data_IF_913806269930
#
_entry.id   IF_913806269930
#
_cell.length_a   1.000
_cell.length_b   1.000
_cell.length_c   1.000
_cell.angle_alpha   90.00
_cell.angle_beta   90.00
_cell.angle_gamma   90.00
#
_symmetry.space_group_name_H-M   'P 1'
#
loop_
_entity.id
_entity.type
_entity.pdbx_description
1 polymer ?
#
# COMPACT_ATOMS: atom_id res chain seq x y z
N UNK A 1 9.97 0.99 -14.40
CA UNK A 1 9.78 0.43 -12.98
C UNK A 1 11.94 0.03 -12.86
N UNK A 2 12.27 -1.02 -13.17
CA UNK A 2 13.77 -1.83 -13.31
C UNK A 2 14.60 0.18 -13.04
N UNK A 3 14.63 0.76 -13.76
CA UNK A 3 15.55 1.88 -13.99
C UNK A 3 15.39 3.05 -12.76
N UNK A 4 14.13 3.15 -12.38
CA UNK A 4 14.43 4.58 -11.92
C UNK A 4 14.55 4.09 -10.34
N UNK A 5 14.25 2.46 -9.55
CA UNK A 5 14.70 2.17 -8.91
C UNK A 5 16.57 1.95 -8.65
N UNK A 6 16.73 1.89 -9.66
CA UNK A 6 18.33 1.89 -9.92
C UNK A 6 19.26 2.77 -9.64
N UNK A 7 18.57 4.15 -10.51
CA UNK A 7 18.95 5.67 -10.38
C UNK A 7 18.68 5.92 -8.62
N UNK A 8 17.99 5.71 -7.94
CA UNK A 8 17.63 5.83 -6.40
C UNK A 8 19.11 5.09 -5.60
N UNK A 9 18.77 4.00 -6.04
CA UNK A 9 20.01 3.17 -4.91
C UNK A 9 21.11 3.73 -5.45
N UNK A 10 21.42 3.69 -6.70
CA UNK A 10 23.31 4.74 -7.23
C UNK A 10 23.25 6.24 -6.71
N UNK A 11 22.41 6.51 -6.68
CA UNK A 11 22.06 8.22 -6.53
C UNK A 11 22.27 8.35 -5.03
N UNK A 12 21.93 7.28 -3.70
CA UNK A 12 21.69 7.22 -2.55
C UNK A 12 23.00 6.75 -1.86
N UNK A 13 23.76 5.85 -2.63
CA UNK A 13 25.13 4.91 -2.45
C UNK A 13 24.46 3.96 -1.38
N UNK A 14 22.89 3.35 -1.80
CA UNK A 14 22.76 2.52 -1.23
C UNK A 14 22.92 0.69 -1.57
N UNK A 15 23.18 0.74 -0.12
CA UNK A 15 24.55 -1.02 -0.38
C UNK A 15 23.11 -2.36 -0.87
N UNK A 16 21.67 -1.90 -0.79
CA UNK A 16 20.68 -2.63 -0.91
C UNK A 16 21.03 -2.73 -3.29
N UNK A 17 21.46 -3.40 -3.65
CA UNK A 17 20.91 -3.54 -5.08
C UNK A 17 19.56 -3.38 -5.38
N UNK A 18 19.08 -2.92 -6.25
CA UNK A 18 17.65 -2.20 -6.76
C UNK A 18 16.90 -3.77 -7.38
N UNK A 19 17.59 -4.86 -7.86
CA UNK A 19 17.17 -6.18 -7.88
C UNK A 19 16.46 -6.97 -6.65
N UNK A 20 16.91 -6.66 -5.44
CA UNK A 20 16.52 -7.37 -4.64
C UNK A 20 15.17 -7.29 -4.05
N UNK A 21 14.72 -8.32 -3.18
CA UNK A 21 13.27 -8.65 -2.90
C UNK A 21 12.78 -7.90 -2.00
N UNK A 22 13.61 -6.72 -1.48
CA UNK A 22 13.50 -6.04 -0.41
C UNK A 22 13.04 -4.85 -0.25
N UNK A 23 11.58 -4.67 0.03
CA UNK A 23 10.67 -3.47 -0.66
C UNK A 23 11.23 -1.88 -0.12
N UNK A 24 11.97 -1.52 0.58
CA UNK A 24 12.30 -0.28 0.59
C UNK A 24 13.77 -0.41 1.83
N UNK A 25 14.77 0.81 2.03
CA UNK A 25 15.32 0.74 2.86
C UNK A 25 15.35 0.83 4.03
N UNK A 26 14.05 1.17 4.60
CA UNK A 26 13.82 1.44 5.45
C UNK A 26 14.01 0.07 6.72
N UNK A 27 13.28 -0.87 6.25
CA UNK A 27 13.02 -2.33 7.18
C UNK A 27 13.27 -3.26 6.14
N UNK A 28 13.42 -4.44 6.88
CA UNK A 28 13.96 -5.93 6.00
C UNK A 28 12.08 -6.89 5.32
N UNK A 29 11.69 -6.04 4.79
CA UNK A 29 10.27 -6.46 4.47
C UNK A 29 10.71 -7.01 3.11
N UNK A 30 10.42 -7.72 2.83
CA UNK A 30 10.46 -8.46 1.47
C UNK A 30 9.21 -8.87 0.91
N UNK A 31 9.63 -9.29 -0.63
CA UNK A 31 8.82 -10.03 -1.74
C UNK A 31 8.97 -11.39 -1.35
N UNK A 32 7.29 -12.09 -0.98
CA UNK A 32 7.55 -13.78 -0.93
C UNK A 32 8.32 -14.65 -2.15
N UNK A 33 9.46 -15.20 -2.03
CA UNK A 33 10.26 -15.87 -2.58
C UNK A 33 11.02 -17.12 -1.87
N UNK A 34 11.09 -18.36 -2.78
CA UNK A 34 11.65 -19.50 -2.19
C UNK A 34 12.55 -19.13 -1.19
N UNK A 35 13.20 -18.02 -1.56
CA UNK A 35 14.79 -17.53 -0.67
C UNK A 35 14.73 -16.66 0.64
N UNK A 36 13.50 -16.18 0.36
CA UNK A 36 13.47 -14.78 1.14
C UNK A 36 12.74 -15.93 2.72
N UNK A 37 12.82 -15.06 3.67
CA UNK A 37 12.32 -15.62 5.32
C UNK A 37 10.53 -14.81 5.37
N UNK A 38 9.91 -15.83 5.39
CA UNK A 38 8.33 -16.10 5.58
C UNK A 38 7.99 -14.79 6.41
N UNK A 39 8.50 -14.74 7.61
CA UNK A 39 8.44 -13.54 8.56
C UNK A 39 8.94 -12.01 7.83
N UNK A 40 9.20 -11.90 7.09
CA UNK A 40 9.87 -10.75 6.84
C UNK A 40 8.82 -9.98 5.58
N UNK A 41 7.86 -11.30 5.26
CA UNK A 41 6.40 -10.94 4.04
C UNK A 41 6.20 -9.10 4.30
N UNK A 42 6.28 -8.71 3.15
CA UNK A 42 5.42 -7.33 2.78
C UNK A 42 4.21 -7.15 3.62
N UNK A 43 3.50 -8.19 3.02
CA UNK A 43 1.65 -8.19 2.69
C UNK A 43 1.20 -8.64 4.29
N UNK A 44 2.01 -9.10 5.12
CA UNK A 44 1.83 -9.21 6.49
C UNK A 44 1.14 -7.69 7.45
N UNK A 45 0.35 -7.33 7.20
CA UNK A 45 -0.15 -6.14 7.55
C UNK A 45 -0.08 -6.31 9.00
N UNK A 46 -0.14 -7.42 9.82
CA UNK A 46 -0.43 -7.79 11.36
C UNK A 46 0.35 -6.88 12.10
N UNK A 47 -0.08 -6.33 13.25
CA UNK A 47 0.91 -5.51 14.60
C UNK A 47 2.13 -6.57 14.67
N UNK A 48 1.67 -7.34 14.74
CA UNK A 48 2.64 -8.47 15.37
C UNK A 48 3.89 -8.70 14.50
N UNK A 49 3.69 -8.45 12.85
CA UNK A 49 4.74 -8.50 11.85
C UNK A 49 6.18 -8.59 11.89
N UNK A 50 6.92 -9.40 11.60
CA UNK A 50 8.72 -9.28 12.43
C UNK A 50 8.82 -8.33 11.46
N UNK A 51 9.00 -8.23 10.07
CA UNK A 51 9.82 -6.78 9.45
C UNK A 51 9.17 -5.13 10.05
N UNK A 52 8.56 -5.10 11.12
CA UNK A 52 7.53 -3.58 11.38
C UNK A 52 8.84 -3.62 12.64
N UNK A 53 9.63 -5.15 13.41
CA UNK A 53 10.61 -4.99 14.34
C UNK A 53 12.10 -4.40 13.49
N UNK A 54 12.16 -4.58 12.04
CA UNK A 54 13.55 -4.58 11.80
C UNK A 54 13.71 -2.87 11.20
N UNK A 55 13.14 -2.17 11.88
CA UNK A 55 12.96 -0.65 11.31
C UNK A 55 14.23 0.17 11.45
N UNK A 56 14.75 1.09 10.22
CA UNK A 56 15.98 1.49 10.25
C UNK A 56 15.50 3.05 10.07
N UNK A 57 16.05 3.69 11.32
CA UNK A 57 16.11 5.05 11.57
C UNK A 57 16.96 5.45 11.09
N UNK A 58 16.28 7.40 10.23
CA UNK A 58 17.47 7.77 9.59
C UNK A 58 18.72 7.99 10.41
N UNK A 59 18.39 8.32 11.92
CA UNK A 59 19.64 7.94 13.13
C UNK A 59 20.60 7.02 12.77
N UNK A 60 19.88 5.97 13.04
CA UNK A 60 20.58 4.90 12.72
C UNK A 60 20.99 4.38 11.55
N UNK A 61 20.78 4.81 10.44
CA UNK A 61 21.53 4.67 8.86
C UNK A 61 22.86 5.65 9.02
N UNK A 62 22.52 6.74 9.59
CA UNK A 62 23.90 7.93 9.75
C UNK A 62 25.29 7.19 10.85
N UNK A 63 24.43 6.84 12.25
CA UNK A 63 25.44 5.98 12.96
C UNK A 63 26.22 4.70 12.25
N UNK A 64 25.27 3.86 11.76
CA UNK A 64 25.84 2.50 10.90
C UNK A 64 26.65 2.70 9.69
N UNK A 65 26.37 3.49 8.72
CA UNK A 65 26.51 3.59 7.12
C UNK A 65 28.09 4.32 7.71
N UNK A 66 29.20 3.62 6.60
CA UNK A 66 30.43 4.44 6.71
C UNK A 66 30.43 5.29 5.74
N UNK A 67 31.21 6.52 6.35
CA UNK A 67 31.57 8.18 5.97
C UNK A 67 31.24 7.95 4.05
N UNK A 68 32.19 7.10 3.49
CA UNK A 68 31.94 6.37 2.14
C UNK A 68 31.11 5.93 1.39
N UNK A 69 30.01 5.80 1.93
CA UNK A 69 28.71 4.92 2.02
C UNK A 69 27.45 5.61 2.12
N UNK A 70 27.97 6.61 3.01
CA UNK A 70 26.63 7.80 3.34
C UNK A 70 26.19 8.39 2.14
N UNK A 71 24.63 8.11 1.99
CA UNK A 71 24.00 9.11 0.62
C UNK A 71 24.59 10.47 0.60
N UNK A 72 25.35 11.12 -0.52
CA UNK A 72 25.41 12.45 -0.39
C UNK A 72 24.09 13.70 -0.59
N UNK A 73 23.17 12.92 -0.36
CA UNK A 73 22.40 14.19 -0.21
C UNK A 73 22.04 14.58 1.20
N UNK A 74 22.99 14.04 2.26
CA UNK A 74 22.64 13.64 3.67
C UNK A 74 23.23 15.38 3.91
N UNK A 75 24.06 16.01 3.36
CA UNK A 75 23.86 17.42 3.84
C UNK A 75 22.81 18.67 3.01
N UNK A 76 21.57 17.88 2.43
CA UNK A 76 20.79 18.64 2.25
C UNK A 76 19.52 18.82 3.62
N UNK A 77 19.43 20.15 3.93
CA UNK A 77 18.00 20.02 5.00
C UNK A 77 16.75 19.47 4.07
N UNK A 78 16.38 18.91 5.61
CA UNK A 78 15.38 18.27 5.64
C UNK A 78 14.98 16.58 4.47
N UNK A 79 16.21 16.47 4.37
CA UNK A 79 16.96 14.69 3.51
C UNK A 79 16.42 13.59 4.62
N UNK A 80 16.05 12.73 4.85
CA UNK A 80 16.39 12.09 5.89
C UNK A 80 16.11 10.23 5.06
N UNK A 81 15.95 9.04 5.19
CA UNK A 81 16.51 7.90 4.75
C UNK A 81 15.17 7.40 3.98
N UNK A 82 13.91 8.04 5.40
CA UNK A 82 12.24 7.87 5.21
C UNK A 82 12.09 8.46 3.95
N UNK A 83 12.84 9.45 3.50
CA UNK A 83 12.15 10.62 2.41
C UNK A 83 12.50 9.66 0.86
N UNK A 84 13.50 9.05 0.84
CA UNK A 84 13.75 8.25 -0.26
C UNK A 84 12.66 6.97 -0.44
N UNK A 85 12.00 6.22 0.54
CA UNK A 85 11.32 5.31 0.72
C UNK A 85 9.92 5.66 0.08
N UNK A 86 9.70 6.82 0.20
CA UNK A 86 8.08 7.67 -0.14
C UNK A 86 8.06 7.81 -1.63
N UNK A 87 8.14 6.97 -2.08
CA UNK A 87 7.85 7.08 -3.80
C UNK A 87 6.39 6.56 -4.20
N UNK A 88 5.27 7.63 -3.90
CA UNK A 88 3.82 7.16 -3.87
C UNK A 88 3.60 6.37 -5.29
N UNK A 89 4.45 6.98 -6.38
CA UNK A 89 3.67 6.30 -7.85
C UNK A 89 4.32 4.76 -7.83
N UNK A 90 5.51 4.90 -7.61
CA UNK A 90 5.96 3.35 -7.74
C UNK A 90 5.75 2.25 -6.92
N UNK A 91 6.11 2.93 -5.34
CA UNK A 91 5.82 1.85 -4.29
C UNK A 91 4.69 1.53 -3.85
N UNK A 92 3.65 2.71 -3.70
CA UNK A 92 1.96 2.78 -4.19
C UNK A 92 1.56 2.68 -4.76
N UNK A 93 1.65 3.06 -5.60
CA UNK A 93 -0.05 2.53 -6.79
C UNK A 93 0.29 1.85 -7.68
N UNK A 94 2.03 1.45 -8.07
CA UNK A 94 2.55 0.48 -9.11
C UNK A 94 2.85 -0.98 -8.59
N UNK A 95 3.13 -0.72 -7.34
CA UNK A 95 3.29 -2.40 -6.29
C UNK A 95 2.66 -2.36 -5.18
N UNK A 96 2.47 -1.55 -4.27
CA UNK A 96 2.15 -2.14 -2.76
C UNK A 96 0.81 -2.09 -3.14
N UNK A 97 0.09 -1.30 -3.30
CA UNK A 97 -1.45 -0.87 -3.56
C UNK A 97 -2.24 -2.46 -4.02
N UNK A 98 -1.36 -3.08 -4.83
CA UNK A 98 -2.02 -3.97 -5.75
C UNK A 98 -1.97 -5.31 -4.71
N UNK A 99 -1.64 -5.31 -3.91
CA UNK A 99 -1.03 -6.45 -2.94
C UNK A 99 -2.36 -5.90 -1.57
N UNK A 100 -2.08 -4.74 -1.36
CA UNK A 100 -3.10 -4.17 -0.20
C UNK A 100 -4.72 -4.30 0.00
N UNK A 101 -4.54 -3.73 -1.56
CA UNK A 101 -6.70 -3.51 -1.50
C UNK A 101 -7.69 -4.42 -1.40
N UNK A 102 -6.79 -6.02 -2.34
CA UNK A 102 -7.44 -7.01 -1.74
C UNK A 102 -7.28 -7.47 -0.55
N UNK A 103 -6.43 -7.67 0.39
CA UNK A 103 -6.68 -7.87 1.92
C UNK A 103 -7.38 -6.84 2.26
N UNK A 104 -7.44 -5.44 2.29
CA UNK A 104 -8.38 -5.22 2.98
C UNK A 104 -9.74 -5.30 2.39
N UNK A 105 -10.02 -5.73 1.45
CA UNK A 105 -11.41 -6.34 1.14
C UNK A 105 -11.84 -7.56 1.89
N UNK A 106 -10.98 -8.53 1.81
CA UNK A 106 -10.99 -9.96 2.16
C UNK A 106 -12.01 -9.45 3.42
N UNK A 107 -10.59 -8.53 4.55
CA UNK A 107 -11.25 -8.21 5.79
C UNK A 107 -12.45 -7.73 6.14
N UNK A 108 -12.72 -6.85 5.17
CA UNK A 108 -14.53 -6.01 5.50
C UNK A 108 -15.29 -7.03 5.07
N UNK A 109 -15.21 -8.29 4.04
CA UNK A 109 -15.92 -9.18 3.97
C UNK A 109 -16.19 -10.21 5.51
N UNK A 110 -14.36 -10.54 5.95
CA UNK A 110 -14.37 -11.54 7.48
C UNK A 110 -15.40 -10.74 8.17
N UNK A 111 -15.56 -9.61 8.32
CA UNK A 111 -15.94 -8.27 9.27
C UNK A 111 -17.53 -8.39 9.06
N UNK A 112 -17.81 -8.79 8.02
CA UNK A 112 -18.99 -8.34 7.07
C UNK A 112 -20.07 -7.10 7.02
N UNK A 113 -18.58 -6.07 6.68
CA UNK A 113 -19.03 -4.61 6.72
C UNK A 113 -19.66 -4.39 5.18
N UNK A 114 -19.01 -5.17 4.15
CA UNK A 114 -19.17 -5.12 2.54
C UNK A 114 -21.03 -5.61 2.58
N UNK A 115 -21.67 -4.64 1.51
CA UNK A 115 -23.34 -4.96 1.29
C UNK A 115 -23.60 -6.37 1.64
N UNK A 116 -24.81 -7.28 1.87
CA UNK A 116 -24.86 -8.79 2.03
C UNK A 116 -25.68 -9.22 1.07
N UNK A 117 -25.36 -9.90 0.22
CA UNK A 117 -25.42 -11.25 -1.02
C UNK A 117 -25.61 -12.57 -0.47
N UNK A 118 -26.12 -13.51 -1.34
CA UNK A 118 -25.88 -14.91 -1.35
C UNK A 118 -24.58 -15.83 -1.73
N UNK A 119 -23.91 -14.29 -2.36
CA UNK A 119 -22.44 -15.15 -2.79
C UNK A 119 -21.23 -14.05 -3.36
N UNK A 120 -20.15 -14.75 -2.81
CA UNK A 120 -19.14 -13.55 -2.54
C UNK A 120 -19.10 -12.62 -3.89
N UNK A 121 -19.28 -13.18 -5.13
CA UNK A 121 -18.96 -12.54 -6.31
C UNK A 121 -20.44 -11.36 -6.78
N UNK A 122 -21.88 -11.91 -5.91
CA UNK A 122 -22.46 -10.59 -5.93
C UNK A 122 -22.34 -9.73 -4.89
N UNK A 123 -21.38 -9.75 -3.49
CA UNK A 123 -20.85 -9.01 -2.81
C UNK A 123 -19.90 -7.87 -3.37
N UNK A 124 -19.04 -8.50 -3.95
CA UNK A 124 -17.93 -7.78 -5.08
C UNK A 124 -19.04 -6.84 -5.84
N UNK A 125 -19.78 -7.41 -6.49
CA UNK A 125 -20.57 -6.87 -7.61
C UNK A 125 -21.28 -5.98 -7.05
N UNK A 126 -21.54 -5.48 -6.31
CA UNK A 126 -22.32 -4.26 -5.80
C UNK A 126 -21.42 -3.46 -5.04
N UNK A 127 -20.47 -3.92 -4.63
CA UNK A 127 -19.44 -3.15 -4.16
C UNK A 127 -18.79 -2.17 -4.94
N UNK A 128 -18.20 -3.51 -6.43
CA UNK A 128 -18.35 -2.20 -7.68
C UNK A 128 -19.62 -1.45 -8.27
N UNK A 129 -20.57 -1.88 -8.24
CA UNK A 129 -21.66 -0.48 -8.70
C UNK A 129 -21.62 0.54 -7.41
N UNK A 130 -21.02 0.51 -6.47
CA UNK A 130 -20.98 1.36 -5.32
C UNK A 130 -19.97 2.55 -5.80
N UNK A 131 -19.05 1.82 -6.40
CA UNK A 131 -17.29 2.48 -6.86
C UNK A 131 -17.83 3.09 -7.79
N UNK A 132 -18.57 2.69 -8.95
CA UNK A 132 -18.73 3.57 -10.17
C UNK A 132 -19.58 4.61 -9.75
N UNK A 133 -20.56 4.56 -9.35
CA UNK A 133 -21.49 5.75 -8.47
C UNK A 133 -20.79 6.81 -7.65
N UNK A 134 -19.51 6.17 -7.10
CA UNK A 134 -19.11 6.82 -5.72
C UNK A 134 -18.49 7.74 -7.06
N UNK A 135 -17.38 7.02 -8.01
CA UNK A 135 -16.76 7.66 -9.04
C UNK A 135 -17.14 9.00 -9.73
N UNK A 136 -18.70 8.13 -10.40
CA UNK A 136 -19.13 8.90 -11.19
C UNK A 136 -19.64 10.74 -10.22
N UNK A 137 -19.95 10.89 -8.90
CA UNK A 137 -20.34 11.94 -8.61
C UNK A 137 -18.91 12.74 -8.26
N UNK A 138 -18.12 12.08 -7.87
CA UNK A 138 -16.64 12.57 -7.64
C UNK A 138 -15.91 13.06 -9.02
N UNK A 139 -16.76 12.92 -10.18
CA UNK A 139 -16.62 13.20 -11.57
C UNK A 139 -15.20 12.74 -11.91
N UNK A 140 -14.76 11.05 -11.39
CA UNK A 140 -13.58 10.53 -11.88
C UNK A 140 -13.89 9.70 -12.91
N UNK A 141 -12.93 9.33 -13.89
CA UNK A 141 -13.04 8.80 -15.08
C UNK A 141 -12.71 6.81 -14.43
N UNK A 142 -13.20 6.05 -14.24
CA UNK A 142 -13.29 5.19 -14.14
C UNK A 142 -13.67 3.55 -15.09
N UNK A 143 -12.72 3.00 -15.44
CA UNK A 143 -12.76 1.89 -16.45
C UNK A 143 -14.10 1.48 -15.73
N UNK A 144 -15.35 0.65 -16.61
CA UNK A 144 -16.14 -0.58 -16.03
C UNK A 144 -15.66 -2.13 -15.98
N UNK A 145 -14.87 -1.81 -14.54
CA UNK A 145 -14.18 -3.26 -14.15
C UNK A 145 -15.28 -3.33 -13.40
N UNK A 146 -15.30 -5.07 -12.65
CA UNK A 146 -15.87 -5.36 -11.79
C UNK A 146 -14.82 -6.15 -10.74
N UNK A 147 -14.67 -6.20 -9.59
CA UNK A 147 -14.20 -6.71 -8.70
C UNK A 147 -14.80 -8.17 -8.51
N UNK A 148 -14.44 -9.02 -9.19
CA UNK A 148 -13.93 -10.67 -9.01
C UNK A 148 -13.11 -11.65 -8.04
N UNK A 149 -14.25 -12.54 -7.29
CA UNK A 149 -13.18 -13.46 -6.88
C UNK A 149 -11.84 -13.55 -7.70
N UNK A 150 -11.90 -13.97 -8.89
CA UNK A 150 -10.55 -14.51 -9.66
C UNK A 150 -9.83 -12.93 -9.76
N UNK A 151 -10.33 -11.80 -10.05
CA UNK A 151 -9.39 -10.75 -10.57
C UNK A 151 -8.88 -9.83 -8.97
N UNK A 152 -9.25 -10.53 -7.73
CA UNK A 152 -8.66 -10.15 -6.25
C UNK A 152 -8.26 -11.07 -5.54
N UNK A 153 -7.78 -12.51 -6.36
CA UNK A 153 -7.49 -13.96 -6.24
C UNK A 153 -7.95 -14.24 -4.21
N UNK A 154 -9.44 -13.55 -4.19
CA UNK A 154 -9.99 -13.70 -3.30
C UNK A 154 -10.33 -15.24 -2.71
N UNK A 155 -10.00 -16.12 -1.48
CA UNK A 155 -10.24 -17.44 -1.53
C UNK A 155 -9.06 -18.41 -1.95
N UNK A 156 -7.95 -17.79 -1.96
CA UNK A 156 -7.31 -18.87 -2.96
C UNK A 156 -5.66 -18.86 -2.47
N UNK A 157 -5.42 -17.49 -1.67
CA UNK A 157 -3.99 -16.91 -1.28
C UNK A 157 -4.42 -16.30 0.29
N UNK A 158 -3.37 -16.56 1.44
CA UNK A 158 -3.51 -16.01 2.76
C UNK A 158 -3.32 -14.40 2.51
N UNK A 159 -2.57 -13.84 1.45
CA UNK A 159 -2.39 -12.81 1.21
C UNK A 159 -2.38 -12.35 -0.15
N UNK A 160 -4.39 -11.90 -0.62
CA UNK A 160 -4.84 -12.09 -1.91
C UNK A 160 -4.29 -10.50 -2.90
N UNK A 161 -4.06 -11.23 -4.12
CA UNK A 161 -3.24 -9.72 -4.72
C UNK A 161 -4.53 -9.81 -5.81
N UNK A 162 -4.21 -8.14 -6.61
CA UNK A 162 -5.28 -7.78 -7.25
C UNK A 162 -4.54 -8.39 -8.93
N UNK A 163 -5.00 -8.82 -9.64
CA UNK A 163 -4.74 -9.45 -10.99
C UNK A 163 -3.96 -8.54 -11.86
N UNK A 164 -2.91 -9.17 -12.91
CA UNK A 164 -1.92 -7.71 -13.43
C UNK A 164 -2.94 -6.99 -15.13
N UNK A 165 -3.94 -7.25 -14.58
CA UNK A 165 -5.18 -6.23 -15.59
C UNK A 165 -5.56 -5.47 -14.97
N UNK A 166 -5.19 -5.13 -13.56
CA UNK A 166 -5.38 -3.68 -13.27
C UNK A 166 -3.83 -2.78 -13.44
N UNK A 167 -4.45 -2.11 -14.02
CA UNK A 167 -3.02 -0.60 -14.73
C UNK A 167 -3.52 0.24 -12.92
N UNK A 168 -1.95 1.19 -13.39
CA UNK A 168 -1.51 2.09 -12.12
C UNK A 168 -3.21 3.10 -11.73
N UNK A 169 -3.36 3.60 -12.92
CA UNK A 169 -4.97 4.64 -13.06
C UNK A 169 -6.43 3.88 -12.35
N UNK A 170 -6.56 3.04 -11.97
CA UNK A 170 -7.02 2.23 -11.83
C UNK A 170 -7.09 2.24 -10.63
N UNK A 171 -5.65 1.32 -10.37
CA UNK A 171 -5.34 1.28 -8.88
C UNK A 171 -5.38 2.72 -7.74
N UNK A 172 -5.51 3.62 -8.15
CA UNK A 172 -5.46 5.23 -7.25
C UNK A 172 -6.81 5.13 -7.32
N UNK A 173 -7.69 4.81 -8.46
CA UNK A 173 -9.10 4.89 -8.09
C UNK A 173 -9.62 3.89 -7.10
N UNK A 174 -9.25 3.12 -7.50
CA UNK A 174 -10.05 1.64 -6.10
C UNK A 174 -9.53 2.15 -4.56
N UNK A 175 -8.20 2.95 -5.00
CA UNK A 175 -7.59 3.00 -3.45
C UNK A 175 -8.40 4.27 -2.91
N UNK A 176 -8.92 5.08 -3.56
CA UNK A 176 -9.76 6.21 -3.32
C UNK A 176 -10.65 5.80 -3.37
N UNK A 177 -11.66 5.18 -3.60
CA UNK A 177 -12.85 4.64 -3.35
C UNK A 177 -13.60 3.84 -1.63
N UNK A 178 -11.99 3.08 -1.75
CA UNK A 178 -11.52 2.51 -0.43
C UNK A 178 -11.41 3.46 0.84
N UNK A 179 -10.87 4.14 0.19
CA UNK A 179 -10.33 5.71 1.25
C UNK A 179 -11.75 6.26 1.82
N UNK A 180 -12.54 6.70 0.51
CA UNK A 180 -13.92 6.96 0.89
C UNK A 180 -15.00 5.96 1.58
N UNK A 181 -14.62 4.60 1.40
CA UNK A 181 -15.80 3.68 1.73
C UNK A 181 -15.19 3.11 3.88
N UNK A 182 -13.85 2.86 3.62
CA UNK A 182 -13.50 3.11 4.97
C UNK A 182 -13.93 4.21 5.80
N UNK A 183 -14.17 5.48 5.66
CA UNK A 183 -14.58 6.52 6.24
C UNK A 183 -15.83 6.20 6.72
N UNK A 184 -16.75 5.80 5.53
CA UNK A 184 -18.26 5.87 5.37
C UNK A 184 -18.32 4.90 6.83
N UNK A 185 -17.70 3.34 6.70
CA UNK A 185 -17.41 2.41 7.66
C UNK A 185 -17.16 2.88 9.06
N UNK A 186 -16.56 3.72 9.22
CA UNK A 186 -16.40 4.11 10.66
C UNK A 186 -17.19 5.20 11.33
N UNK A 187 -17.79 6.36 10.53
CA UNK A 187 -18.88 7.34 10.74
C UNK A 187 -20.16 6.06 10.91
N UNK A 188 -20.45 5.01 10.38
CA UNK A 188 -22.01 4.35 10.52
C UNK A 188 -21.71 3.62 11.76
N UNK A 189 -20.71 2.94 12.39
CA UNK A 189 -20.17 1.90 13.07
C UNK A 189 -19.72 2.47 14.45
N UNK A 190 -20.69 2.39 15.59
CA UNK A 190 -19.78 2.62 16.88
C UNK A 190 -18.71 1.48 17.50
N UNK A 191 -18.53 0.58 16.51
CA UNK A 191 -16.99 -0.34 16.29
C UNK A 191 -15.77 0.24 16.08
N UNK A 192 -14.63 -0.33 16.96
CA UNK A 192 -13.62 0.46 16.70
C UNK A 192 -13.06 -0.50 15.52
N UNK A 193 -13.11 0.76 14.15
CA UNK A 193 -12.29 0.29 13.74
C UNK A 193 -11.34 1.09 13.23
N UNK A 194 -10.37 1.01 13.80
CA UNK A 194 -9.13 1.92 14.37
C UNK A 194 -8.41 1.18 13.90
N UNK A 195 -8.12 -0.08 13.55
CA UNK A 195 -6.73 -0.89 13.23
C UNK A 195 -6.45 -1.18 11.54
N UNK A 196 -7.72 -1.67 10.98
CA UNK A 196 -7.58 -1.89 9.50
C UNK A 196 -7.60 -0.51 8.77
N UNK A 197 -8.22 0.32 8.79
CA UNK A 197 -8.42 1.72 8.27
C UNK A 197 -7.23 2.63 8.52
N UNK A 198 -6.80 2.67 9.51
CA UNK A 198 -5.42 3.24 9.95
C UNK A 198 -4.37 2.50 9.30
N UNK A 199 -4.07 1.50 9.27
CA UNK A 199 -2.56 0.43 8.13
C UNK A 199 -2.87 1.31 6.69
N UNK A 200 -4.19 1.29 6.19
CA UNK A 200 -4.06 1.82 4.61
C UNK A 200 -3.76 3.36 4.70
N UNK A 201 -4.18 4.03 6.09
CA UNK A 201 -4.43 5.08 5.66
C UNK A 201 -2.65 6.03 5.90
N UNK A 202 -2.08 5.64 7.07
CA UNK A 202 -0.94 5.96 7.68
C UNK A 202 0.33 5.62 6.98
N UNK A 203 0.27 4.40 5.91
CA UNK A 203 1.65 3.87 5.59
C UNK A 203 1.46 4.67 4.01
N UNK A 204 0.22 5.39 3.61
CA UNK A 204 0.41 6.17 2.26
C UNK A 204 -0.07 7.74 2.17
N UNK A 205 -0.45 7.87 3.01
CA UNK A 205 -0.63 9.29 3.15
C UNK A 205 -0.04 10.24 4.66
N UNK A 206 0.77 11.28 3.63
CA UNK A 206 1.44 11.57 5.14
C UNK A 206 0.28 12.68 5.97
N UNK A 207 0.70 12.03 6.82
CA UNK A 207 -0.66 12.32 8.37
C UNK A 207 0.42 14.03 8.54
N UNK A 208 -0.32 14.89 7.82
CA UNK A 208 -0.12 16.66 8.65
C UNK A 208 -1.56 16.83 8.73
N UNK A 209 -1.63 17.62 9.87
CA UNK A 209 -2.64 18.14 10.77
C UNK A 209 -3.99 18.70 9.96
N UNK A 210 -4.96 18.55 9.45
CA UNK A 210 -6.29 18.60 9.33
C UNK A 210 -6.56 19.49 8.39
N UNK A 211 -5.95 20.29 7.92
CA UNK A 211 -6.40 21.57 6.88
C UNK A 211 -6.68 21.49 5.44
N UNK A 212 -5.21 20.32 4.92
CA UNK A 212 -5.20 20.48 3.41
C UNK A 212 -5.35 19.22 2.75
N UNK A 213 -6.77 19.61 1.71
CA UNK A 213 -7.23 18.44 0.92
C UNK A 213 -6.28 18.81 -0.20
N UNK A 214 -5.76 17.42 -1.01
CA UNK A 214 -4.95 17.50 -2.05
C UNK A 214 -5.87 16.96 -3.19
N UNK A 215 -6.22 18.07 -3.90
CA UNK A 215 -6.78 17.52 -5.20
C UNK A 215 -5.19 16.85 -5.81
N UNK A 216 -5.54 15.61 -6.03
CA UNK A 216 -4.73 15.11 -7.15
C UNK A 216 -4.99 15.36 -8.42
N UNK A 217 -5.06 16.30 -9.14
CA UNK A 217 -4.91 16.62 -10.68
C UNK A 217 -3.99 15.55 -11.49
#
# INVERSE_FOLDING_TARGET
MKYDLKARVQCNFFSRHYGCNLVCESCFACKPADSTEPLMNYRNFNLSAAHRLSRISHRTYVALTPPEQLSPWICMSGWTLESCTRDPMHVIYLGVCRDILPSVLAQWLDADLLPQANTLHERLRLLSIEMHKTCKRARLSCRRKFFTPANCNLGKAEFPELASTWKAAEIKIIMWFLTVKAVELTTGTDAPCSDVCYACFVLLLPVRSSSDVWLFA
#
